data_IF_563104763124
#
_entry.id   IF_563104763124
#
_cell.length_a   1.000
_cell.length_b   1.000
_cell.length_c   1.000
_cell.angle_alpha   90.00
_cell.angle_beta   90.00
_cell.angle_gamma   90.00
#
_symmetry.space_group_name_H-M   'P 1'
#
loop_
_entity.id
_entity.type
_entity.pdbx_description
1 polymer ?
#
# COMPACT_ATOMS: atom_id res chain seq x y z
N UNK A 1 -21.63 -12.14 51.50
CA UNK A 1 -19.89 -11.47 50.44
C UNK A 1 -18.75 -11.74 51.12
N UNK A 2 -18.46 -13.13 50.81
CA UNK A 2 -16.83 -12.96 51.56
C UNK A 2 -16.35 -13.78 50.82
N UNK A 3 -15.23 -14.01 49.96
CA UNK A 3 -14.27 -15.26 50.09
C UNK A 3 -14.36 -16.11 48.77
N UNK A 4 -13.70 -15.69 48.02
CA UNK A 4 -12.69 -16.95 47.31
C UNK A 4 -12.64 -18.61 47.64
N UNK A 5 -13.07 -18.95 46.17
CA UNK A 5 -12.24 -20.25 46.12
C UNK A 5 -11.28 -20.83 44.67
N UNK A 6 -10.24 -20.30 44.22
CA UNK A 6 -9.54 -20.48 43.57
C UNK A 6 -9.89 -22.48 42.70
N UNK A 7 -10.01 -22.63 41.53
CA UNK A 7 -10.06 -23.63 41.33
C UNK A 7 -9.17 -23.04 39.72
N UNK A 8 -8.00 -23.64 39.47
CA UNK A 8 -7.17 -23.69 38.23
C UNK A 8 -7.44 -24.53 36.80
N UNK A 9 -8.00 -24.61 35.64
CA UNK A 9 -7.86 -24.91 34.36
C UNK A 9 -6.68 -24.14 33.72
N UNK A 10 -5.27 -24.66 33.92
CA UNK A 10 -4.42 -25.61 33.03
C UNK A 10 -5.11 -25.19 31.46
N UNK A 11 -4.34 -24.73 30.62
CA UNK A 11 -3.54 -25.18 29.79
C UNK A 11 -2.30 -24.01 29.33
N UNK A 12 -1.04 -24.33 30.10
CA UNK A 12 0.13 -23.82 29.53
C UNK A 12 0.82 -24.58 28.41
N UNK A 13 1.14 -24.08 27.29
CA UNK A 13 1.69 -24.19 26.02
C UNK A 13 1.66 -23.37 24.96
N UNK A 14 2.66 -22.56 25.00
CA UNK A 14 3.76 -21.70 24.13
C UNK A 14 2.78 -21.75 22.93
N UNK A 15 2.90 -20.58 22.36
CA UNK A 15 2.79 -19.79 21.20
C UNK A 15 4.01 -18.49 21.29
N UNK A 16 5.53 -18.16 21.40
CA UNK A 16 6.37 -17.62 20.80
C UNK A 16 5.45 -16.51 20.19
N UNK A 17 5.42 -15.16 20.25
CA UNK A 17 5.11 -14.01 19.76
C UNK A 17 6.14 -14.02 18.27
N UNK A 18 5.50 -14.41 17.57
CA UNK A 18 6.27 -14.22 15.77
C UNK A 18 5.92 -13.00 16.13
N UNK A 19 7.42 -12.18 15.98
CA UNK A 19 7.86 -10.52 15.62
C UNK A 19 6.67 -10.72 14.04
N UNK A 20 5.82 -9.42 14.50
CA UNK A 20 4.99 -8.95 13.30
C UNK A 20 6.30 -8.61 12.24
N UNK A 21 6.67 -8.95 11.32
CA UNK A 21 7.55 -8.60 10.16
C UNK A 21 6.68 -7.28 9.93
N UNK A 22 7.53 -6.00 9.98
CA UNK A 22 6.85 -4.98 9.15
C UNK A 22 7.27 -4.74 7.98
N UNK A 23 6.22 -5.36 7.03
CA UNK A 23 6.26 -5.03 5.42
C UNK A 23 6.05 -3.85 5.30
N UNK A 24 7.35 -3.52 4.68
CA UNK A 24 7.22 -1.74 3.90
C UNK A 24 7.11 -2.14 2.39
N UNK A 25 5.94 -1.30 2.41
CA UNK A 25 5.67 -0.78 0.68
C UNK A 25 6.94 -1.02 0.00
N UNK A 26 6.83 -1.53 -1.19
CA UNK A 26 7.66 -1.34 -2.34
C UNK A 26 7.53 0.00 -2.85
N UNK A 27 8.86 0.29 -3.43
CA UNK A 27 8.73 1.72 -4.38
C UNK A 27 8.22 1.58 -5.63
N UNK A 28 7.27 2.28 -6.31
CA UNK A 28 7.32 2.20 -7.82
C UNK A 28 7.55 3.69 -8.60
N UNK A 29 7.09 3.65 -9.45
CA UNK A 29 7.45 4.86 -10.55
C UNK A 29 6.66 3.95 -11.91
N UNK A 30 5.69 5.31 -12.46
CA UNK A 30 4.70 4.40 -13.59
C UNK A 30 5.21 5.63 -14.77
N UNK A 31 6.08 4.85 -15.93
CA UNK A 31 6.53 6.08 -16.86
C UNK A 31 5.99 6.06 -17.63
N UNK A 32 5.05 5.54 -17.97
CA UNK A 32 4.01 5.44 -19.55
C UNK A 32 2.76 4.93 -18.86
N UNK A 33 2.05 6.25 -17.64
CA UNK A 33 1.00 5.73 -17.42
C UNK A 33 0.03 5.53 -17.83
N UNK A 34 -0.02 6.31 -19.15
CA UNK A 34 -1.72 6.51 -19.56
C UNK A 34 -2.74 6.94 -18.92
N UNK A 35 -3.99 6.52 -18.32
CA UNK A 35 -5.01 6.76 -17.76
C UNK A 35 -4.86 6.47 -16.01
N UNK A 36 -3.70 5.92 -16.23
CA UNK A 36 -3.53 4.85 -14.99
C UNK A 36 -3.63 3.65 -14.38
N UNK A 37 -3.87 2.38 -15.30
CA UNK A 37 -4.51 1.33 -15.00
C UNK A 37 -3.52 0.23 -14.02
N UNK A 38 -2.07 0.57 -14.28
CA UNK A 38 -0.96 0.11 -13.70
C UNK A 38 -1.20 0.56 -12.08
N UNK A 39 -1.29 1.68 -12.48
CA UNK A 39 -0.67 2.64 -11.02
C UNK A 39 -2.03 2.13 -10.03
N UNK A 40 -3.24 2.01 -10.49
CA UNK A 40 -3.94 1.33 -9.72
C UNK A 40 -4.15 0.42 -9.02
N UNK A 41 -3.62 -0.76 -10.15
CA UNK A 41 -3.12 -2.07 -9.53
C UNK A 41 -2.16 -2.25 -8.50
N UNK A 42 -1.14 -1.40 -8.79
CA UNK A 42 0.37 -1.16 -7.48
C UNK A 42 -0.66 -0.34 -6.65
N UNK A 43 -0.99 0.37 -6.17
CA UNK A 43 -2.05 1.07 -5.00
C UNK A 43 -2.50 -0.19 -4.34
N UNK A 44 -3.59 -0.71 -4.77
CA UNK A 44 -4.39 -2.11 -4.55
C UNK A 44 -3.26 -3.10 -3.92
N UNK A 45 -2.08 -3.08 -4.66
CA UNK A 45 -1.31 -3.91 -4.12
C UNK A 45 0.28 -3.53 -3.02
N UNK A 46 -0.68 -2.24 -2.73
CA UNK A 46 0.06 -1.70 -1.28
C UNK A 46 1.63 -1.02 -2.09
N UNK A 47 1.75 -0.81 -2.98
CA UNK A 47 3.06 0.03 -3.11
C UNK A 47 2.79 1.36 -3.48
N UNK A 48 4.08 1.84 -2.80
CA UNK A 48 4.25 3.28 -2.62
C UNK A 48 4.21 3.69 -3.44
N UNK A 49 3.96 4.43 -4.89
CA UNK A 49 4.25 4.77 -6.11
C UNK A 49 4.42 6.36 -5.69
N UNK A 50 5.64 6.83 -6.18
CA UNK A 50 6.31 8.21 -5.64
C UNK A 50 6.11 9.27 -6.46
N UNK A 51 5.96 8.52 -7.99
CA UNK A 51 5.61 9.28 -9.18
C UNK A 51 5.01 8.54 -10.76
N UNK A 52 4.68 9.41 -11.43
CA UNK A 52 4.43 8.81 -12.66
C UNK A 52 4.78 9.66 -14.25
N UNK A 53 5.13 9.17 -14.94
CA UNK A 53 5.05 10.39 -16.57
C UNK A 53 4.25 9.80 -17.33
N UNK A 54 3.83 10.91 -17.95
CA UNK A 54 2.56 10.50 -19.49
C UNK A 54 2.87 11.68 -20.44
N UNK A 55 3.10 11.28 -21.83
CA UNK A 55 3.40 12.72 -22.45
C UNK A 55 1.77 12.85 -23.40
N UNK A 56 0.57 11.78 -23.45
CA UNK A 56 -0.37 12.25 -23.86
C UNK A 56 -1.18 12.85 -22.72
N UNK A 57 -1.81 13.85 -23.32
CA UNK A 57 -2.47 14.96 -22.27
C UNK A 57 -3.72 14.56 -21.69
N UNK A 58 -4.92 14.22 -22.54
CA UNK A 58 -5.76 13.64 -22.64
C UNK A 58 -5.32 12.03 -21.47
N UNK A 59 -4.63 11.42 -21.71
CA UNK A 59 -4.11 10.86 -20.90
C UNK A 59 -3.68 10.99 -19.59
N UNK A 60 -3.05 12.13 -19.16
CA UNK A 60 -2.64 12.73 -18.25
C UNK A 60 -3.72 13.35 -17.23
N UNK A 61 -4.69 14.21 -18.09
CA UNK A 61 -5.83 14.31 -17.28
C UNK A 61 -6.67 13.15 -17.06
N UNK A 62 -6.95 11.97 -17.09
CA UNK A 62 -7.27 10.92 -16.62
C UNK A 62 -6.70 10.61 -15.37
N UNK A 63 -5.39 10.24 -15.76
CA UNK A 63 -4.57 10.12 -14.47
C UNK A 63 -4.85 10.83 -13.38
N UNK A 64 -4.63 12.46 -13.90
CA UNK A 64 -4.57 12.73 -12.02
C UNK A 64 -6.04 12.89 -11.88
N UNK A 65 -7.20 12.86 -12.07
CA UNK A 65 -8.20 12.43 -11.46
C UNK A 65 -8.78 11.49 -10.90
N UNK A 66 -8.07 10.03 -11.26
CA UNK A 66 -7.70 9.01 -10.91
C UNK A 66 -6.53 8.70 -9.78
N UNK A 67 -5.70 9.49 -9.61
CA UNK A 67 -4.15 9.78 -8.98
C UNK A 67 -3.96 11.03 -8.45
N UNK A 68 -4.71 11.79 -7.57
CA UNK A 68 -4.34 12.93 -7.13
C UNK A 68 -3.61 13.35 -6.04
N UNK A 69 -2.73 12.34 -5.61
CA UNK A 69 -2.09 12.03 -4.49
C UNK A 69 -0.58 11.62 -4.98
N UNK A 70 -0.39 11.15 -6.46
CA UNK A 70 1.07 10.61 -7.28
C UNK A 70 1.07 11.93 -8.30
N UNK A 71 2.17 12.29 -7.75
CA UNK A 71 2.64 13.47 -8.56
C UNK A 71 3.04 12.80 -10.31
N UNK A 72 2.24 13.30 -11.35
CA UNK A 72 2.54 13.24 -12.61
C UNK A 72 3.46 14.51 -13.26
N UNK A 73 4.24 13.98 -14.01
CA UNK A 73 4.84 14.80 -15.03
C UNK A 73 4.38 14.66 -16.18
N UNK A 74 3.79 15.66 -16.73
CA UNK A 74 3.32 15.27 -18.16
C UNK A 74 4.68 16.04 -19.47
N UNK A 75 5.28 14.68 -19.73
CA UNK A 75 6.58 15.02 -20.76
C UNK A 75 7.07 13.47 -21.37
N UNK A 76 7.65 14.24 -22.53
CA UNK A 76 8.82 12.84 -22.75
C UNK A 76 9.73 12.37 -21.58
N UNK A 77 10.02 11.24 -22.06
CA UNK A 77 10.71 10.61 -20.71
C UNK A 77 12.21 10.73 -20.90
N UNK A 78 12.61 11.37 -21.91
CA UNK A 78 13.86 11.92 -22.51
C UNK A 78 14.31 13.06 -21.63
#
# INVERSE_FOLDING_TARGET
MSGNTSEKNITKRSSGTASERVVTPFTAIDLFAGCGGLSYGLRRAKFNIVGALEIDSVAAAAYRLNHEKTPLKESDIR
#
